data_IF_642486888012
#
_entry.id   IF_642486888012
#
_cell.length_a   1.000
_cell.length_b   1.000
_cell.length_c   1.000
_cell.angle_alpha   90.00
_cell.angle_beta   90.00
_cell.angle_gamma   90.00
#
_symmetry.space_group_name_H-M   'P 1'
#
loop_
_entity.id
_entity.type
_entity.pdbx_description
1 polymer ?
#
# COMPACT_ATOMS: atom_id res chain seq x y z
N UNK A 1 -1.09 -25.56 4.58
CA UNK A 1 -0.43 -24.57 4.18
C UNK A 1 0.23 -23.60 5.56
N UNK A 2 1.28 -23.33 5.72
CA UNK A 2 1.79 -22.61 6.49
C UNK A 2 1.31 -21.53 7.11
N UNK A 3 1.21 -21.40 8.48
CA UNK A 3 0.87 -20.22 9.01
C UNK A 3 1.09 -18.61 7.98
N UNK A 4 2.72 -18.73 8.02
CA UNK A 4 3.80 -17.51 6.98
C UNK A 4 2.68 -17.14 5.82
N UNK A 5 2.86 -18.83 5.41
CA UNK A 5 1.99 -18.52 4.02
C UNK A 5 0.46 -18.06 3.54
N UNK A 6 -0.24 -18.52 4.95
CA UNK A 6 -1.58 -17.48 4.90
C UNK A 6 -1.21 -16.04 4.93
N UNK A 7 -0.58 -15.85 5.64
CA UNK A 7 -0.50 -14.39 6.17
C UNK A 7 0.30 -13.58 5.30
N UNK A 8 1.05 -14.26 4.27
CA UNK A 8 1.75 -13.58 3.26
C UNK A 8 0.85 -13.24 2.01
N UNK A 9 0.13 -14.63 1.62
CA UNK A 9 -1.43 -14.04 0.86
C UNK A 9 -2.40 -13.19 0.98
N UNK A 10 -2.77 -13.23 2.52
CA UNK A 10 -3.59 -12.11 3.01
C UNK A 10 -3.05 -10.62 2.65
N UNK A 11 -1.64 -10.64 2.82
CA UNK A 11 -1.35 -9.04 2.63
C UNK A 11 -1.02 -8.95 1.16
N UNK A 12 -0.63 -9.77 0.47
CA UNK A 12 -0.38 -10.12 -1.16
C UNK A 12 -1.87 -9.71 -2.01
N UNK A 13 -2.73 -10.21 -1.46
CA UNK A 13 -4.82 -9.69 -1.87
C UNK A 13 -4.76 -8.33 -1.21
N UNK A 14 -4.80 -8.32 -0.07
CA UNK A 14 -4.55 -6.45 0.64
C UNK A 14 -4.04 -5.52 -0.62
N UNK A 15 -2.95 -5.80 -0.50
CA UNK A 15 -2.00 -4.91 -1.85
C UNK A 15 -2.43 -5.34 -3.02
N UNK A 16 -2.66 -6.26 -3.80
CA UNK A 16 -3.63 -6.12 -4.93
C UNK A 16 -4.80 -4.94 -4.60
N UNK A 17 -5.76 -5.39 -3.73
CA UNK A 17 -6.51 -4.18 -4.26
C UNK A 17 -6.80 -2.74 -3.94
N UNK A 18 -5.04 -2.40 -3.06
CA UNK A 18 -4.78 -0.69 -2.51
C UNK A 18 -3.90 -0.46 -4.02
N UNK A 19 -3.63 -1.58 -4.90
CA UNK A 19 -3.04 -0.95 -6.10
C UNK A 19 -3.96 -0.42 -7.37
N UNK A 20 -5.33 -1.47 -7.24
CA UNK A 20 -6.49 -0.99 -8.26
C UNK A 20 -7.23 0.22 -7.89
N UNK A 21 -7.35 0.90 -6.47
CA UNK A 21 -7.40 1.98 -5.81
C UNK A 21 -6.60 3.66 -6.69
N UNK A 22 -5.31 3.02 -6.14
CA UNK A 22 -4.02 3.72 -7.16
C UNK A 22 -4.50 4.29 -8.78
N UNK A 23 -4.47 3.22 -9.31
CA UNK A 23 -5.34 3.24 -10.93
C UNK A 23 -6.36 4.34 -10.57
N UNK A 24 -6.90 3.60 -9.86
CA UNK A 24 -8.43 4.63 -9.67
C UNK A 24 -8.28 6.55 -9.76
N UNK A 25 -7.56 6.28 -8.56
CA UNK A 25 -7.41 7.57 -8.68
C UNK A 25 -6.14 8.98 -9.41
N UNK A 26 -5.15 7.60 -9.85
CA UNK A 26 -4.72 8.42 -10.65
C UNK A 26 -5.40 8.69 -12.13
N UNK A 27 -6.23 7.67 -12.49
CA UNK A 27 -7.20 8.34 -13.48
C UNK A 27 -7.75 9.57 -13.35
N UNK A 28 -8.61 9.55 -11.99
CA UNK A 28 -9.76 10.67 -11.61
C UNK A 28 -8.69 11.78 -11.65
N UNK A 29 -7.56 11.60 -11.39
CA UNK A 29 -6.29 12.88 -10.84
C UNK A 29 -6.48 13.46 -12.12
N UNK A 30 -6.28 12.94 -13.75
CA UNK A 30 -6.50 14.10 -14.92
C UNK A 30 -7.42 14.83 -14.93
N UNK A 31 -8.38 14.83 -14.43
CA UNK A 31 -9.30 15.67 -14.76
C UNK A 31 -9.84 17.16 -13.83
N UNK A 32 -8.61 17.02 -12.80
CA UNK A 32 -8.48 17.68 -11.70
C UNK A 32 -7.67 19.18 -12.87
N UNK A 33 -7.80 20.15 -11.51
CA UNK A 33 -7.22 21.66 -12.18
C UNK A 33 -5.51 21.66 -12.21
N UNK A 34 -4.78 22.40 -12.36
CA UNK A 34 -3.28 21.99 -12.50
C UNK A 34 -2.45 22.09 -10.70
N UNK A 35 -3.29 22.56 -9.99
CA UNK A 35 -2.52 22.45 -8.26
C UNK A 35 -2.86 21.60 -7.97
N UNK A 36 -4.75 21.34 -8.15
CA UNK A 36 -5.27 19.74 -7.89
C UNK A 36 -4.53 18.37 -8.31
N UNK A 37 -3.86 18.66 -9.20
CA UNK A 37 -3.11 17.67 -9.82
C UNK A 37 -2.17 17.02 -9.77
N UNK A 38 -1.38 18.41 -9.12
CA UNK A 38 0.24 18.51 -8.77
C UNK A 38 0.04 17.85 -7.32
N UNK A 39 -0.94 18.21 -6.45
CA UNK A 39 -0.98 17.22 -4.75
C UNK A 39 -1.31 15.82 -4.94
N UNK A 40 -2.29 15.91 -5.71
CA UNK A 40 -3.01 14.53 -6.15
C UNK A 40 -1.91 13.36 -6.95
N UNK A 41 -1.09 14.17 -7.73
CA UNK A 41 0.23 13.20 -8.25
C UNK A 41 1.31 12.93 -7.11
N UNK A 42 1.86 13.69 -6.12
CA UNK A 42 2.06 13.56 -4.84
C UNK A 42 1.58 12.89 -3.78
N UNK A 43 0.14 12.43 -3.80
CA UNK A 43 -0.35 11.67 -3.18
C UNK A 43 0.01 10.03 -3.36
N UNK A 44 -0.56 9.79 -4.86
CA UNK A 44 -0.42 8.70 -5.47
C UNK A 44 1.00 8.39 -5.35
N UNK A 45 2.31 9.00 -5.52
CA UNK A 45 3.76 8.69 -5.65
C UNK A 45 4.07 8.47 -4.22
N UNK A 46 3.64 8.97 -3.01
CA UNK A 46 3.89 8.44 -1.45
C UNK A 46 3.01 7.19 -1.49
N UNK A 47 1.85 6.81 -1.90
CA UNK A 47 1.32 5.67 -1.94
C UNK A 47 2.23 4.54 -2.53
N UNK A 48 2.71 4.78 -4.11
CA UNK A 48 3.49 3.77 -4.52
C UNK A 48 4.43 2.98 -3.96
N UNK A 49 5.07 4.64 -3.24
CA UNK A 49 6.39 4.46 -2.75
C UNK A 49 6.50 2.97 -1.24
N UNK A 50 5.33 3.62 -0.53
CA UNK A 50 4.65 2.64 0.50
C UNK A 50 4.38 1.67 0.34
N UNK A 51 3.70 1.26 -1.27
CA UNK A 51 3.19 -0.05 -1.48
C UNK A 51 4.44 -1.10 -1.81
N UNK A 52 5.35 -0.21 -2.86
CA UNK A 52 6.83 -0.95 -2.80
C UNK A 52 7.35 -1.19 -1.50
N UNK A 53 7.41 -0.50 -0.57
CA UNK A 53 8.37 -1.11 0.63
C UNK A 53 7.69 -1.85 1.21
N UNK A 54 6.03 -2.00 1.56
CA UNK A 54 5.54 -3.13 1.97
C UNK A 54 5.50 -4.57 1.00
N UNK A 55 5.77 -4.38 -0.12
CA UNK A 55 6.06 -5.92 -1.30
C UNK A 55 7.46 -6.25 -0.78
N UNK A 56 8.47 -5.61 -0.66
CA UNK A 56 9.87 -5.80 -0.59
C UNK A 56 10.08 -6.72 1.26
N UNK A 57 9.41 -6.16 2.07
CA UNK A 57 9.15 -6.71 3.00
C UNK A 57 8.63 -7.80 3.34
N UNK A 58 7.38 -7.59 2.42
CA UNK A 58 6.77 -9.35 2.12
C UNK A 58 7.46 -10.52 1.62
N UNK A 59 8.25 -9.72 0.66
CA UNK A 59 9.19 -10.97 -0.03
C UNK A 59 10.34 -11.43 0.89
N UNK A 60 11.07 -10.71 1.88
CA UNK A 60 12.00 -11.22 2.65
C UNK A 60 11.30 -11.25 3.73
N UNK A 61 9.90 -11.90 4.27
CA UNK A 61 9.31 -12.77 4.97
C UNK A 61 9.16 -14.09 4.27
N UNK A 62 8.69 -14.07 2.80
CA UNK A 62 8.54 -15.16 1.96
C UNK A 62 9.83 -15.88 2.34
N UNK A 63 11.00 -15.55 2.18
CA UNK A 63 12.64 -16.11 2.55
C UNK A 63 13.19 -16.49 3.53
N UNK A 64 12.05 -16.56 4.14
CA UNK A 64 12.36 -16.37 6.11
C UNK A 64 12.09 -17.79 6.39
N UNK A 65 13.12 -18.30 7.31
CA UNK A 65 12.45 -19.86 7.94
C UNK A 65 11.32 -19.99 8.79
N UNK A 66 10.48 -20.51 8.85
CA UNK A 66 9.37 -20.97 9.79
C UNK A 66 9.80 -20.54 11.12
N UNK A 67 10.80 -20.14 11.80
CA UNK A 67 11.71 -20.18 13.02
C UNK A 67 11.92 -18.52 13.36
N UNK A 68 11.95 -17.68 11.95
CA UNK A 68 12.51 -16.65 12.02
C UNK A 68 11.34 -15.32 11.45
N UNK A 69 10.36 -15.86 10.63
CA UNK A 69 9.55 -15.45 10.18
C UNK A 69 8.34 -14.20 11.23
N UNK A 70 8.38 -14.38 12.02
CA UNK A 70 7.71 -13.83 13.66
C UNK A 70 8.23 -12.46 13.46
N UNK A 71 9.99 -12.49 13.59
CA UNK A 71 10.26 -11.32 14.02
C UNK A 71 10.32 -10.41 12.41
N UNK A 72 10.43 -11.16 11.48
CA UNK A 72 10.28 -9.72 10.00
C UNK A 72 8.74 -9.63 9.81
N UNK A 73 7.70 -10.27 10.89
CA UNK A 73 6.01 -9.94 10.27
C UNK A 73 6.15 -8.62 11.07
N UNK A 74 6.75 -8.02 11.95
CA UNK A 74 6.43 -6.65 12.46
C UNK A 74 6.63 -5.44 11.64
N UNK A 75 7.82 -5.60 11.00
CA UNK A 75 8.22 -4.81 10.07
C UNK A 75 7.61 -5.12 8.51
N UNK A 76 6.48 -6.19 8.15
CA UNK A 76 6.10 -5.79 7.35
C UNK A 76 4.58 -5.13 8.15
N UNK A 77 4.11 -5.48 8.86
CA UNK A 77 3.02 -4.32 9.36
C UNK A 77 3.08 -2.99 9.77
N UNK A 78 4.21 -3.02 10.02
CA UNK A 78 4.52 -1.44 10.14
C UNK A 78 4.45 -0.89 8.98
N UNK A 79 4.85 -1.11 8.01
CA UNK A 79 4.94 -0.58 6.35
C UNK A 79 3.59 -0.90 5.52
N UNK A 80 3.04 -1.81 6.00
CA UNK A 80 1.59 -1.96 5.79
C UNK A 80 0.44 -1.06 6.42
N UNK A 81 1.00 -0.96 8.04
CA UNK A 81 0.10 0.25 8.62
C UNK A 81 0.28 1.74 7.99
N UNK A 82 1.45 2.05 7.96
CA UNK A 82 1.51 3.44 7.44
C UNK A 82 0.75 3.49 5.87
N UNK A 83 0.66 2.16 4.86
CA UNK A 83 0.07 2.57 4.28
C UNK A 83 -1.31 2.30 4.03
N UNK A 84 -2.02 1.71 4.74
CA UNK A 84 -3.18 1.97 5.44
C UNK A 84 -3.68 3.72 5.12
N UNK A 85 -2.85 3.86 6.78
CA UNK A 85 -3.06 5.18 6.56
C UNK A 85 -2.72 6.20 5.79
N UNK A 86 -2.14 6.44 4.80
CA UNK A 86 -2.12 6.93 3.70
C UNK A 86 -2.74 7.01 2.61
N UNK A 87 -3.75 5.57 2.64
CA UNK A 87 -4.61 5.50 1.61
C UNK A 87 -5.85 5.84 2.19
N UNK A 88 -6.08 6.13 3.29
CA UNK A 88 -7.48 6.40 4.10
C UNK A 88 -7.18 8.14 4.26
N UNK A 89 -6.26 8.68 4.12
CA UNK A 89 -6.17 10.13 4.13
C UNK A 89 -5.99 10.42 3.02
N UNK A 90 -5.68 10.07 1.80
CA UNK A 90 -6.29 10.31 0.46
C UNK A 90 -7.54 9.93 0.11
N UNK A 91 -8.27 9.27 0.48
CA UNK A 91 -9.74 9.07 0.21
C UNK A 91 -10.48 9.89 0.72
N UNK A 92 -9.77 10.51 2.30
CA UNK A 92 -10.26 11.00 2.55
C UNK A 92 -10.36 13.06 1.68
N UNK A 93 -9.37 12.69 1.24
CA UNK A 93 -9.24 14.06 0.66
C UNK A 93 -9.56 14.32 -0.77
N UNK A 94 -9.96 12.90 -1.66
CA UNK A 94 -10.81 12.93 -2.73
C UNK A 94 -12.15 13.10 -2.57
N UNK A 95 -12.67 12.44 -1.34
CA UNK A 95 -13.80 12.84 -1.06
C UNK A 95 -14.29 14.14 -0.47
N UNK A 96 -13.47 15.29 -0.68
CA UNK A 96 -13.60 16.56 -0.26
C UNK A 96 -13.47 17.48 -1.44
N UNK A 97 -12.54 16.53 -2.47
CA UNK A 97 -12.30 17.12 -4.24
C UNK A 97 -13.07 17.35 -5.11
N UNK A 98 -14.69 16.01 -4.52
CA UNK A 98 -15.34 15.76 -5.69
C UNK A 98 -16.73 16.11 -4.86
#
# INVERSE_FOLDING_TARGET
>A
MSTKNAYRQKIESELELVEARFAEFKARGKGLAADARIKHSQLVEDLEQKSAATKKKLKALGEASDDTWEELKDGVESTWAKLQAALKDTVTMFEKDV
#
